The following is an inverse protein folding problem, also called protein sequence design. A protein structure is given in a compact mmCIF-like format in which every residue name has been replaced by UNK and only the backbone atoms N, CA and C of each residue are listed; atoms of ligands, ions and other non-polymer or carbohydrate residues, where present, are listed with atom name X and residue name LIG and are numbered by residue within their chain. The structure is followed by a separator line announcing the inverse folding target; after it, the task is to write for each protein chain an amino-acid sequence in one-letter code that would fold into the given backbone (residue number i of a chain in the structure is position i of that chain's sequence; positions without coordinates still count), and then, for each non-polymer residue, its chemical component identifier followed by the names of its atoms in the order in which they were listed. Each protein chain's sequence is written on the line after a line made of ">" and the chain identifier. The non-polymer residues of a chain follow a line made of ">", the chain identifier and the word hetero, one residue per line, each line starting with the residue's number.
data_IF_896894751455
#
_entry.id   IF_896894751455
#
_cell.length_a   1.000
_cell.length_b   1.000
_cell.length_c   1.000
_cell.angle_alpha   90.00
_cell.angle_beta   90.00
_cell.angle_gamma   90.00
#
_symmetry.space_group_name_H-M   'P 1'
#
loop_
_entity.id
_entity.type
_entity.pdbx_description
1 polymer ?
#
# COMPACT_ATOMS: atom_id res chain seq x y z
N UNK A 1 -30.36 14.61 70.97
CA UNK A 1 -30.69 14.27 69.38
C UNK A 1 -29.97 15.21 68.61
N UNK A 2 -28.64 14.37 68.46
CA UNK A 2 -27.27 15.36 67.62
C UNK A 2 -27.42 15.10 65.82
N UNK A 3 -28.06 16.07 64.85
CA UNK A 3 -27.98 15.39 63.38
C UNK A 3 -26.58 14.91 62.93
N UNK A 4 -26.34 13.43 62.44
CA UNK A 4 -25.68 12.98 62.00
C UNK A 4 -25.46 13.64 60.18
N UNK A 5 -23.94 14.32 59.82
CA UNK A 5 -23.43 15.17 59.32
C UNK A 5 -23.29 13.76 58.49
N UNK A 6 -23.67 12.97 56.98
CA UNK A 6 -23.19 12.46 56.19
C UNK A 6 -21.84 13.36 55.30
N UNK A 7 -20.65 12.06 55.28
CA UNK A 7 -19.83 13.37 54.61
C UNK A 7 -19.86 13.22 53.04
N UNK A 8 -19.07 14.26 52.69
CA UNK A 8 -19.40 14.67 51.01
C UNK A 8 -18.55 13.21 50.51
N UNK A 9 -19.83 13.00 49.46
CA UNK A 9 -19.51 12.35 48.14
C UNK A 9 -18.16 12.49 47.20
N UNK A 10 -17.02 12.55 47.23
CA UNK A 10 -16.14 13.04 46.39
C UNK A 10 -16.04 11.98 45.48
N UNK A 11 -17.14 12.44 44.77
CA UNK A 11 -17.08 11.13 42.97
C UNK A 11 -16.61 12.12 42.36
N UNK A 12 -14.98 12.49 41.92
CA UNK A 12 -14.36 12.78 40.90
C UNK A 12 -14.74 11.32 39.74
N UNK A 13 -15.77 11.42 39.59
CA UNK A 13 -15.91 10.26 38.07
C UNK A 13 -14.23 10.44 37.33
N UNK A 14 -13.10 9.59 36.95
CA UNK A 14 -12.68 9.46 36.56
C UNK A 14 -12.73 9.64 35.19
N UNK A 15 -13.24 10.52 34.03
CA UNK A 15 -13.73 10.36 32.81
C UNK A 15 -12.62 9.46 32.11
N UNK A 16 -13.12 7.96 32.05
CA UNK A 16 -12.59 6.86 31.16
C UNK A 16 -12.02 7.86 30.07
N UNK A 17 -11.07 7.56 29.70
CA UNK A 17 -10.52 8.38 27.91
C UNK A 17 -11.18 7.55 27.40
N UNK A 18 -11.77 8.00 26.23
CA UNK A 18 -12.66 7.48 25.05
C UNK A 18 -11.36 6.37 24.77
N UNK A 19 -12.26 5.34 24.87
CA UNK A 19 -11.39 4.08 23.79
C UNK A 19 -11.38 4.30 22.32
N UNK A 20 -9.55 4.18 22.48
CA UNK A 20 -8.76 4.49 21.00
C UNK A 20 -9.10 3.16 20.72
N UNK A 21 -9.90 3.44 19.00
CA UNK A 21 -10.16 2.59 18.07
C UNK A 21 -8.26 2.03 17.12
N UNK A 22 -7.96 0.73 17.48
CA UNK A 22 -6.81 0.36 16.73
C UNK A 22 -6.94 -0.21 15.73
N UNK A 23 -6.37 0.54 14.59
CA UNK A 23 -5.84 -0.08 13.10
C UNK A 23 -4.22 -1.06 13.16
N UNK A 24 -4.56 -1.97 12.38
CA UNK A 24 -3.61 -2.33 11.75
C UNK A 24 -3.10 -2.31 10.52
N UNK A 25 -1.84 -2.29 9.99
CA UNK A 25 -1.63 -1.52 8.63
C UNK A 25 -0.26 -2.85 8.16
N UNK A 26 -0.72 -3.32 7.37
CA UNK A 26 0.68 -4.21 6.68
C UNK A 26 0.39 -3.45 4.89
N UNK A 27 1.79 -4.31 4.49
CA UNK A 27 1.43 -3.68 3.13
C UNK A 27 2.93 -4.77 2.59
N UNK A 28 2.85 -4.88 1.44
CA UNK A 28 3.59 -5.79 0.24
C UNK A 28 3.93 -7.09 1.16
N UNK A 29 2.45 -7.62 0.95
CA UNK A 29 2.91 -9.27 2.36
C UNK A 29 4.10 -9.96 1.11
N UNK A 30 3.43 -9.69 -0.15
CA UNK A 30 4.49 -10.54 -1.36
C UNK A 30 4.53 -12.22 -1.08
N UNK A 31 3.18 -12.71 -1.05
CA UNK A 31 3.31 -14.42 -0.86
C UNK A 31 3.30 -14.96 -1.57
N UNK A 32 3.78 -16.00 -1.70
CA UNK A 32 4.06 -17.18 -2.37
C UNK A 32 3.40 -18.61 -2.34
N UNK A 33 2.66 -18.98 -2.95
CA UNK A 33 1.75 -20.15 -2.98
C UNK A 33 2.52 -21.20 -4.20
N UNK A 34 2.07 -22.40 -3.07
CA UNK A 34 2.81 -23.64 -3.94
C UNK A 34 3.08 -23.47 -5.76
N UNK A 35 2.58 -23.05 -6.63
CA UNK A 35 2.55 -22.68 -7.93
C UNK A 35 3.51 -21.53 -8.15
N UNK A 36 3.66 -20.45 -7.42
CA UNK A 36 4.67 -19.43 -7.50
C UNK A 36 5.82 -19.93 -7.20
N UNK A 37 6.21 -21.10 -6.15
CA UNK A 37 7.26 -21.79 -5.42
C UNK A 37 7.85 -22.80 -6.49
N UNK A 38 6.88 -23.38 -7.30
CA UNK A 38 7.47 -24.56 -8.13
C UNK A 38 8.06 -23.74 -9.46
N UNK A 39 7.52 -22.67 -9.86
CA UNK A 39 8.06 -21.80 -10.85
C UNK A 39 9.70 -21.76 -10.53
N UNK A 40 9.90 -21.06 -9.28
CA UNK A 40 11.57 -21.06 -8.84
C UNK A 40 11.28 -19.18 -9.46
N UNK A 41 12.45 -18.83 -8.20
CA UNK A 41 12.91 -17.29 -7.99
C UNK A 41 13.42 -16.78 -9.18
N UNK A 42 13.64 -17.42 -9.67
CA UNK A 42 14.25 -16.80 -11.16
C UNK A 42 13.33 -16.55 -12.47
N UNK A 43 11.89 -17.04 -12.54
CA UNK A 43 11.04 -16.49 -13.50
C UNK A 43 10.98 -15.38 -14.35
N UNK A 44 10.63 -14.27 -13.45
CA UNK A 44 10.70 -13.16 -13.50
C UNK A 44 11.96 -12.62 -14.04
N UNK A 45 13.17 -13.03 -13.89
CA UNK A 45 14.85 -12.41 -14.54
C UNK A 45 14.38 -13.14 -15.76
N UNK A 46 13.57 -13.84 -16.36
CA UNK A 46 13.97 -14.17 -17.41
C UNK A 46 13.38 -12.91 -18.59
N UNK A 47 11.99 -12.54 -18.20
CA UNK A 47 11.63 -11.51 -18.92
C UNK A 47 13.08 -10.21 -19.19
N UNK A 48 14.13 -10.17 -18.67
CA UNK A 48 15.73 -9.62 -19.00
C UNK A 48 16.43 -10.25 -19.69
N UNK A 49 16.33 -9.33 -21.20
CA UNK A 49 16.75 -10.06 -22.84
C UNK A 49 17.94 -9.79 -22.46
N UNK A 50 18.63 -8.51 -21.80
CA UNK A 50 20.01 -8.61 -21.58
C UNK A 50 20.73 -9.64 -20.46
N UNK A 51 21.95 -10.44 -20.82
CA UNK A 51 22.41 -11.31 -19.63
C UNK A 51 23.36 -10.60 -18.85
N UNK A 52 23.72 -9.34 -18.93
CA UNK A 52 24.55 -8.97 -17.98
C UNK A 52 23.91 -8.11 -17.18
N UNK A 53 22.62 -7.21 -17.47
CA UNK A 53 22.03 -6.95 -17.10
C UNK A 53 20.68 -7.45 -16.17
N UNK A 54 20.54 -9.00 -16.53
CA UNK A 54 20.08 -9.94 -15.27
C UNK A 54 21.07 -10.46 -14.59
N UNK A 55 22.24 -10.91 -14.82
CA UNK A 55 23.35 -10.89 -13.99
C UNK A 55 23.52 -9.87 -12.68
N UNK A 56 23.32 -8.74 -13.15
CA UNK A 56 23.27 -7.80 -12.38
C UNK A 56 22.43 -7.33 -10.91
N UNK A 57 21.11 -7.55 -11.76
CA UNK A 57 19.76 -7.50 -10.90
C UNK A 57 19.93 -8.84 -10.42
N UNK A 58 20.30 -10.26 -10.26
CA UNK A 58 20.32 -11.66 -9.50
C UNK A 58 21.44 -11.03 -8.16
N UNK A 59 22.28 -10.38 -8.94
CA UNK A 59 23.69 -10.45 -7.63
C UNK A 59 23.02 -9.38 -6.94
N UNK A 60 22.13 -8.15 -7.48
CA UNK A 60 21.43 -7.13 -6.31
C UNK A 60 19.86 -7.78 -5.75
N UNK A 61 19.91 -9.01 -6.08
CA UNK A 61 18.85 -9.24 -5.46
C UNK A 61 19.06 -10.05 -4.12
N UNK A 62 20.35 -11.41 -4.51
CA UNK A 62 21.24 -11.90 -3.80
C UNK A 62 21.92 -11.29 -2.35
N UNK A 63 22.31 -10.33 -2.62
CA UNK A 63 22.92 -9.48 -1.70
C UNK A 63 22.08 -8.23 -0.92
N UNK A 64 20.95 -7.71 -1.21
CA UNK A 64 20.69 -6.06 -1.30
C UNK A 64 18.93 -6.88 -0.92
N UNK A 65 18.37 -7.22 -1.75
CA UNK A 65 17.05 -7.37 -1.85
C UNK A 65 16.11 -8.56 -1.10
N UNK A 66 16.71 -9.90 -1.40
CA UNK A 66 16.44 -10.80 -1.10
C UNK A 66 16.69 -12.26 -1.88
N UNK A 67 17.72 -13.43 -1.03
CA UNK A 67 17.98 -14.19 -1.59
C UNK A 67 16.84 -15.49 -1.69
N UNK A 68 16.12 -15.51 -0.99
CA UNK A 68 14.91 -15.94 -1.63
C UNK A 68 13.46 -14.92 -1.06
N UNK A 69 13.01 -14.93 -2.35
CA UNK A 69 11.75 -13.97 -1.96
C UNK A 69 10.31 -15.02 -1.99
N UNK A 70 10.31 -16.28 -1.88
CA UNK A 70 9.38 -16.98 -0.94
C UNK A 70 9.25 -17.21 0.24
N UNK A 71 10.71 -16.92 0.92
CA UNK A 71 10.41 -16.90 2.25
C UNK A 71 9.21 -15.12 2.76
N UNK A 72 9.20 -14.19 2.11
CA UNK A 72 8.10 -13.79 2.56
C UNK A 72 7.07 -14.11 2.91
N UNK A 73 6.17 -15.31 2.71
CA UNK A 73 5.67 -16.00 2.91
C UNK A 73 5.26 -15.86 4.65
N UNK A 74 6.57 -16.32 4.82
CA UNK A 74 6.49 -16.74 6.70
C UNK A 74 6.08 -15.18 7.62
N UNK A 75 6.37 -14.31 7.23
CA UNK A 75 6.27 -13.01 7.68
C UNK A 75 4.82 -12.68 7.94
N UNK A 76 3.70 -13.13 6.39
CA UNK A 76 2.49 -13.34 6.70
C UNK A 76 2.12 -14.05 7.68
N UNK A 77 2.18 -15.28 7.92
CA UNK A 77 2.00 -16.08 9.15
C UNK A 77 2.30 -15.46 10.69
N UNK A 78 3.28 -15.43 10.85
CA UNK A 78 4.51 -14.20 11.70
C UNK A 78 3.35 -13.20 12.18
N UNK A 79 2.77 -12.36 11.32
CA UNK A 79 1.71 -11.01 11.07
C UNK A 79 0.93 -11.57 12.14
N UNK A 80 0.01 -12.61 11.31
CA UNK A 80 -1.65 -13.37 11.76
C UNK A 80 -1.40 -13.77 13.15
N UNK A 81 0.00 -14.47 13.36
CA UNK A 81 0.09 -15.10 14.99
C UNK A 81 0.54 -13.91 15.69
N UNK A 82 0.97 -12.61 15.60
CA UNK A 82 1.79 -11.87 16.57
C UNK A 82 0.73 -10.62 16.75
N UNK A 83 -0.42 -10.37 15.62
CA UNK A 83 -1.25 -9.22 15.97
C UNK A 83 -2.13 -9.37 17.09
N UNK A 84 -1.88 -8.92 17.93
CA UNK A 84 -3.08 -8.65 18.82
C UNK A 84 -4.50 -8.29 18.52
N UNK A 85 -5.26 -8.15 19.69
CA UNK A 85 -6.91 -7.38 18.94
C UNK A 85 -6.61 -5.55 17.90
N UNK A 86 -7.05 -6.08 17.30
CA UNK A 86 -7.57 -4.75 16.34
C UNK A 86 -9.24 -4.31 16.05
N UNK A 87 -9.26 -3.34 15.89
CA UNK A 87 -10.95 -3.23 15.38
C UNK A 87 -11.17 -3.07 13.85
N UNK A 88 -9.74 -2.74 13.15
CA UNK A 88 -9.93 -2.76 11.92
C UNK A 88 -8.11 -3.01 11.13
N UNK A 89 -8.45 -3.88 9.96
CA UNK A 89 -7.12 -3.92 9.60
C UNK A 89 -7.10 -3.35 8.09
N UNK A 90 -5.90 -2.75 7.56
CA UNK A 90 -5.90 -2.34 6.25
C UNK A 90 -4.48 -3.05 5.37
N UNK A 91 -4.72 -3.89 4.77
CA UNK A 91 -3.84 -4.30 3.50
C UNK A 91 -3.37 -3.45 2.33
N UNK A 92 -2.21 -2.99 2.03
CA UNK A 92 -2.18 -2.17 1.02
C UNK A 92 -1.35 -2.36 0.10
N UNK A 93 -1.93 -3.07 -0.34
CA UNK A 93 -1.13 -3.82 -1.67
C UNK A 93 -0.33 -5.03 -2.08
N UNK A 94 0.10 -5.29 -3.34
CA UNK A 94 1.29 -6.07 -3.86
C UNK A 94 1.13 -7.82 -2.65
N UNK A 95 -0.19 -8.28 -3.00
CA UNK A 95 -0.63 -9.90 -2.64
C UNK A 95 0.31 -11.04 -3.35
N UNK A 96 0.72 -11.02 -4.11
CA UNK A 96 1.29 -12.60 -4.89
C UNK A 96 2.70 -11.90 -4.92
N UNK A 97 3.80 -12.96 -5.07
CA UNK A 97 5.15 -13.12 -5.00
C UNK A 97 5.28 -12.09 -6.36
N UNK A 98 6.58 -11.77 -6.67
CA UNK A 98 7.45 -10.78 -7.80
C UNK A 98 7.07 -11.85 -9.10
N UNK A 99 6.92 -12.79 -8.65
CA UNK A 99 6.73 -14.00 -10.26
C UNK A 99 5.94 -13.61 -11.46
N UNK A 100 4.77 -12.72 -11.23
CA UNK A 100 2.94 -12.16 -12.05
C UNK A 100 3.46 -11.10 -13.25
N UNK A 101 4.91 -10.89 -13.97
CA UNK A 101 4.69 -9.89 -14.99
C UNK A 101 3.23 -9.11 -14.79
N UNK A 102 2.62 -10.05 -15.34
CA UNK A 102 0.81 -9.83 -15.80
C UNK A 102 -0.19 -9.77 -14.72
N UNK A 103 0.24 -9.32 -13.51
CA UNK A 103 -0.31 -9.94 -12.19
C UNK A 103 -1.08 -10.42 -12.14
N UNK A 104 -2.22 -10.52 -11.39
CA UNK A 104 -3.14 -12.05 -10.86
C UNK A 104 -3.76 -12.32 -12.21
N UNK A 105 -3.47 -11.96 -13.40
CA UNK A 105 -4.31 -12.60 -14.70
C UNK A 105 -3.42 -14.03 -14.92
N UNK A 106 -1.91 -13.50 -14.52
CA UNK A 106 -1.29 -14.89 -14.42
C UNK A 106 -1.67 -16.01 -12.91
N UNK A 107 -1.79 -17.66 -13.63
CA UNK A 107 -2.75 -17.90 -13.30
C UNK A 107 -2.49 -18.81 -11.29
N UNK A 108 -0.16 -18.40 -11.67
CA UNK A 108 0.32 -19.05 -10.48
C UNK A 108 0.50 -17.62 -9.26
N UNK A 109 0.72 -16.65 -9.77
CA UNK A 109 0.65 -15.15 -9.03
C UNK A 109 -1.12 -14.94 -8.38
N UNK A 110 -2.10 -15.38 -9.19
CA UNK A 110 -3.56 -15.44 -8.74
C UNK A 110 -3.95 -16.04 -7.93
N UNK A 111 -3.16 -17.41 -7.87
CA UNK A 111 -3.24 -18.87 -6.90
C UNK A 111 -2.52 -18.41 -5.71
N UNK A 112 -1.77 -17.29 -6.01
CA UNK A 112 -0.93 -16.61 -4.46
C UNK A 112 -1.41 -15.56 -3.77
N UNK A 113 -2.10 -14.95 -4.40
CA UNK A 113 -2.77 -14.03 -4.42
C UNK A 113 -4.26 -14.05 -3.26
N UNK A 114 -4.81 -15.34 -3.77
CA UNK A 114 -5.90 -15.87 -3.09
C UNK A 114 -6.08 -16.61 -1.82
N UNK A 115 -4.70 -17.03 -1.78
CA UNK A 115 -4.25 -18.32 -0.63
C UNK A 115 -4.02 -16.74 0.23
N UNK A 116 -3.08 -15.53 0.07
CA UNK A 116 -3.36 -14.42 1.05
C UNK A 116 -4.08 -13.77 1.63
N UNK A 117 -4.98 -13.26 0.24
CA UNK A 117 -6.49 -12.96 0.74
C UNK A 117 -7.33 -13.66 1.05
N UNK A 118 -7.15 -15.11 1.50
CA UNK A 118 -7.60 -15.88 1.83
C UNK A 118 -7.50 -16.10 3.30
N UNK A 119 -6.24 -16.21 3.85
CA UNK A 119 -5.69 -15.95 4.90
C UNK A 119 -6.20 -14.83 5.61
N UNK A 120 -5.77 -13.80 4.95
CA UNK A 120 -6.36 -12.33 6.00
C UNK A 120 -7.78 -12.99 5.86
N UNK A 121 -8.34 -12.82 5.27
CA UNK A 121 -10.07 -12.87 5.58
C UNK A 121 -10.41 -13.84 6.29
N UNK A 122 -10.09 -15.04 6.86
CA UNK A 122 -10.23 -15.81 8.02
C UNK A 122 -9.90 -15.70 9.06
N UNK A 123 -8.48 -14.59 9.38
CA UNK A 123 -8.45 -13.84 10.04
C UNK A 123 -9.12 -12.85 10.39
N UNK A 124 -9.59 -11.93 9.96
CA UNK A 124 -10.13 -10.63 10.49
C UNK A 124 -11.58 -10.59 9.83
N UNK A 125 -12.31 -11.58 9.15
CA UNK A 125 -13.45 -11.32 8.34
C UNK A 125 -14.02 -9.83 7.82
N UNK A 126 -14.68 -9.40 8.07
CA UNK A 126 -15.57 -7.95 7.37
C UNK A 126 -14.99 -7.16 7.97
N UNK A 127 -13.83 -6.84 8.91
CA UNK A 127 -12.91 -5.86 10.04
C UNK A 127 -11.47 -5.44 8.68
N UNK A 128 -11.55 -6.51 7.55
CA UNK A 128 -10.04 -5.81 6.59
C UNK A 128 -10.73 -4.84 5.87
N UNK A 129 -9.73 -4.46 4.80
CA UNK A 129 -9.89 -3.59 3.98
C UNK A 129 -8.58 -3.95 3.27
N UNK A 130 -9.06 -4.26 1.71
CA UNK A 130 -7.31 -4.32 0.75
C UNK A 130 -7.64 -2.94 -0.27
N UNK A 131 -6.32 -2.93 -0.41
CA UNK A 131 -5.91 -1.55 -1.74
C UNK A 131 -5.30 -2.34 -2.83
N UNK A 132 -4.98 -2.02 -4.24
CA UNK A 132 -4.07 -2.46 -5.34
C UNK A 132 -3.31 -2.09 -4.95
N UNK A 133 -1.99 -2.69 -5.16
CA UNK A 133 -0.58 -2.42 -5.19
C UNK A 133 -1.07 -2.79 -6.85
N UNK A 134 1.19 -2.58 -7.26
CA UNK A 134 1.16 -2.51 -8.64
C UNK A 134 1.16 -3.96 -9.18
N UNK A 135 1.73 -4.74 -8.74
CA UNK A 135 1.62 -6.26 -8.48
C UNK A 135 0.65 -7.03 -8.48
N UNK A 136 -0.70 -6.61 -8.07
CA UNK A 136 -2.33 -7.07 -8.56
C UNK A 136 -2.67 -7.08 -9.88
N UNK A 137 -2.08 -5.75 -10.34
CA UNK A 137 -2.70 -5.30 -11.98
C UNK A 137 -1.59 -5.36 -13.27
N UNK A 138 -0.80 -5.80 -13.04
CA UNK A 138 0.36 -5.61 -13.69
C UNK A 138 1.75 -5.03 -13.39
N UNK A 139 3.23 -5.85 -13.43
CA UNK A 139 4.14 -5.16 -13.09
C UNK A 139 4.55 -4.17 -13.95
N UNK A 140 4.76 -2.64 -12.77
CA UNK A 140 5.72 -1.94 -13.55
C UNK A 140 7.04 -2.49 -13.46
N UNK A 141 7.48 -2.46 -14.82
CA UNK A 141 9.36 -3.28 -14.69
C UNK A 141 10.01 -1.72 -14.42
N UNK A 142 10.99 -2.00 -13.44
CA UNK A 142 12.36 -1.05 -13.28
C UNK A 142 13.24 -1.56 -14.78
N UNK A 143 13.00 -2.08 -15.19
CA UNK A 143 14.04 -2.63 -16.69
C UNK A 143 12.95 -3.35 -18.39
N UNK A 144 12.82 -2.63 -18.90
CA UNK A 144 12.27 -3.17 -20.15
C UNK A 144 11.34 -2.07 -20.87
N UNK A 145 10.80 -2.26 -21.67
CA UNK A 145 9.84 -1.12 -22.67
C UNK A 145 8.84 -1.02 -21.88
N UNK A 146 8.21 -2.48 -22.06
CA UNK A 146 6.94 -2.84 -21.65
C UNK A 146 6.23 -3.31 -20.89
N UNK A 147 5.31 -2.91 -20.14
CA UNK A 147 4.75 -3.30 -18.57
C UNK A 147 4.06 -4.31 -18.60
N UNK A 148 3.48 -4.68 -17.55
CA UNK A 148 2.62 -6.18 -17.63
C UNK A 148 1.18 -5.68 -17.07
N UNK A 149 0.48 -4.33 -17.04
CA UNK A 149 -0.24 -4.32 -16.88
C UNK A 149 -1.66 -4.79 -17.92
N UNK A 150 -2.81 -5.48 -17.27
CA UNK A 150 -4.14 -6.38 -18.38
C UNK A 150 -5.23 -6.09 -17.55
N UNK A 151 -5.91 -5.45 -18.14
CA UNK A 151 -7.66 -6.03 -18.23
C UNK A 151 -8.32 -6.96 -17.26
N UNK A 152 -7.34 -8.09 -18.10
CA UNK A 152 -7.80 -9.58 -16.93
C UNK A 152 -6.96 -9.75 -15.69
N UNK A 153 -6.16 -8.77 -15.36
CA UNK A 153 -5.86 -9.19 -14.19
C UNK A 153 -6.38 -7.75 -13.19
N UNK A 154 -7.52 -6.63 -13.69
CA UNK A 154 -8.10 -5.93 -13.03
C UNK A 154 -9.40 -6.88 -12.68
N UNK A 155 -10.20 -7.63 -13.40
CA UNK A 155 -11.15 -8.35 -13.80
C UNK A 155 -11.13 -9.21 -12.50
N UNK A 156 -9.48 -10.29 -12.82
CA UNK A 156 -9.53 -11.15 -11.15
C UNK A 156 -9.56 -10.34 -10.13
N UNK A 157 -8.91 -9.41 -9.70
CA UNK A 157 -8.82 -8.84 -8.61
C UNK A 157 -10.00 -8.15 -7.86
N UNK A 158 -10.88 -7.27 -8.96
CA UNK A 158 -11.98 -7.42 -8.56
C UNK A 158 -13.13 -8.03 -8.39
N UNK A 159 -13.52 -8.79 -8.74
CA UNK A 159 -14.46 -10.35 -9.12
C UNK A 159 -14.09 -11.06 -8.66
N UNK A 160 -13.12 -12.16 -8.70
CA UNK A 160 -12.72 -13.50 -7.92
C UNK A 160 -11.93 -12.80 -6.84
N UNK A 161 -11.10 -12.23 -6.70
CA UNK A 161 -10.37 -11.85 -5.26
C UNK A 161 -11.18 -10.73 -4.59
N UNK A 162 -12.50 -10.34 -5.37
CA UNK A 162 -13.28 -9.46 -4.39
C UNK A 162 -12.26 -7.92 -3.74
N UNK A 163 -11.30 -7.41 -4.27
CA UNK A 163 -10.61 -6.11 -4.13
C UNK A 163 -11.21 -4.83 -4.45
N UNK A 164 -12.25 -4.26 -4.52
CA UNK A 164 -12.68 -3.41 -4.67
C UNK A 164 -11.64 -1.93 -4.96
N UNK A 165 -11.93 -1.37 -5.96
CA UNK A 165 -10.92 -0.64 -6.70
C UNK A 165 -10.49 1.13 -5.61
N UNK A 166 -12.16 1.37 -4.59
CA UNK A 166 -12.45 2.17 -3.66
C UNK A 166 -12.84 1.92 -2.66
N UNK A 167 -12.32 2.12 -1.46
CA UNK A 167 -13.39 2.04 -0.36
C UNK A 167 -13.46 3.26 0.61
N UNK A 168 -14.17 3.49 1.43
CA UNK A 168 -14.18 4.41 2.67
C UNK A 168 -14.88 3.70 4.32
N UNK A 169 -14.33 3.58 4.81
CA UNK A 169 -14.79 3.40 5.92
C UNK A 169 -14.63 4.66 7.20
N UNK A 170 -15.92 5.30 7.59
CA UNK A 170 -16.31 6.48 8.48
C UNK A 170 -16.27 5.49 10.28
N UNK A 171 -15.28 6.41 10.73
CA UNK A 171 -15.07 6.20 12.20
C UNK A 171 -15.20 7.34 12.82
N UNK A 172 -16.69 7.93 13.33
CA UNK A 172 -16.77 8.92 13.59
C UNK A 172 -16.28 10.21 12.96
N UNK A 173 -15.68 11.05 13.59
CA UNK A 173 -14.33 12.35 13.14
C UNK A 173 -13.60 11.66 11.94
N UNK A 174 -13.41 10.04 11.75
CA UNK A 174 -12.10 9.73 10.84
C UNK A 174 -12.74 8.99 9.84
N UNK A 175 -12.12 9.30 8.56
CA UNK A 175 -12.83 8.17 7.73
C UNK A 175 -11.18 8.02 6.99
N UNK A 176 -11.59 6.34 6.89
CA UNK A 176 -10.38 5.51 6.48
C UNK A 176 -11.06 5.60 4.77
N UNK A 177 -9.69 6.16 4.02
CA UNK A 177 -10.02 6.17 2.24
C UNK A 177 -8.65 5.02 1.51
N UNK A 178 -9.22 4.21 0.81
CA UNK A 178 -8.38 3.46 0.38
C UNK A 178 -8.63 3.82 -1.52
N UNK A 179 -7.25 3.59 -2.14
CA UNK A 179 -8.19 4.48 -3.19
C UNK A 179 -6.60 3.30 -4.18
N UNK A 180 -6.95 2.86 -5.22
CA UNK A 180 -5.99 2.18 -6.57
C UNK A 180 -5.13 3.02 -6.92
N UNK A 181 -4.44 3.06 -6.62
CA UNK A 181 -2.92 3.94 -7.00
C UNK A 181 -2.32 3.22 -8.57
N UNK A 182 -2.44 2.35 -9.06
CA UNK A 182 -2.12 1.56 -10.33
C UNK A 182 -3.48 2.96 -11.51
N UNK A 183 -4.62 2.87 -10.92
CA UNK A 183 -5.44 3.70 -11.71
C UNK A 183 -5.14 4.84 -12.12
N UNK A 184 -4.47 5.52 -10.96
CA UNK A 184 -4.13 6.64 -10.92
C UNK A 184 -3.38 7.36 -11.44
N UNK A 185 -2.55 6.46 -11.63
CA UNK A 185 -0.71 6.72 -12.02
C UNK A 185 -0.85 6.36 -13.62
N UNK A 186 -2.23 5.85 -14.27
CA UNK A 186 -2.23 5.45 -15.34
C UNK A 186 -1.74 6.40 -16.66
N UNK A 187 -1.94 7.46 -16.85
CA UNK A 187 -1.09 8.47 -17.65
C UNK A 187 0.62 8.61 -17.51
N UNK A 188 0.80 8.12 -16.37
CA UNK A 188 2.59 8.13 -16.11
C UNK A 188 3.13 6.48 -16.80
N UNK A 189 2.14 5.80 -17.21
CA UNK A 189 2.34 4.13 -17.14
C UNK A 189 1.39 3.79 -18.13
N UNK A 190 1.38 4.80 -19.38
CA UNK A 190 0.71 4.44 -20.50
C UNK A 190 1.49 3.00 -21.59
N UNK A 191 3.03 3.05 -21.67
CA UNK A 191 3.88 2.13 -21.89
C UNK A 191 3.53 0.77 -21.15
N UNK A 192 3.26 0.35 -20.27
CA UNK A 192 2.75 -0.41 -19.52
C UNK A 192 1.71 -1.41 -19.27
N UNK A 193 0.57 -0.50 -20.37
CA UNK A 193 -0.29 -1.15 -20.45
C UNK A 193 -0.81 -1.46 -21.92
N UNK A 194 -1.78 -2.32 -22.28
CA UNK A 194 -1.78 -3.11 -23.63
C UNK A 194 -2.46 -1.88 -24.72
N UNK A 195 -1.91 -1.17 -26.33
CA UNK A 195 -2.31 -0.37 -26.75
C UNK A 195 -3.81 -0.39 -26.67
N UNK A 196 -4.49 -1.79 -26.90
CA UNK A 196 -5.99 -2.05 -27.25
C UNK A 196 -6.94 -1.93 -26.20
N UNK A 197 -6.27 -1.79 -24.69
CA UNK A 197 -6.58 -2.03 -23.34
C UNK A 197 -7.02 -0.38 -22.88
N UNK A 198 -5.95 0.53 -23.33
CA UNK A 198 -5.72 1.67 -23.22
C UNK A 198 -7.31 2.40 -22.51
N UNK A 199 -8.16 2.32 -24.03
CA UNK A 199 -9.14 3.43 -23.71
C UNK A 199 -10.34 2.58 -22.31
N UNK A 200 -10.12 1.81 -22.19
CA UNK A 200 -10.80 0.70 -20.82
C UNK A 200 -10.45 1.19 -19.68
N UNK A 201 -8.96 1.28 -19.92
CA UNK A 201 -8.10 1.73 -18.83
C UNK A 201 -8.30 2.82 -18.15
N UNK A 202 -8.51 4.00 -19.40
CA UNK A 202 -8.87 5.57 -18.77
C UNK A 202 -10.25 5.38 -18.09
N UNK A 203 -11.22 4.91 -18.99
CA UNK A 203 -12.44 4.96 -18.18
C UNK A 203 -12.47 3.94 -16.50
N UNK A 204 -12.17 3.24 -16.40
CA UNK A 204 -11.73 2.67 -14.91
C UNK A 204 -11.40 3.76 -14.48
N UNK A 205 -10.06 4.64 -15.03
CA UNK A 205 -9.38 5.75 -14.30
C UNK A 205 -10.47 6.71 -13.88
N UNK A 206 -11.26 7.34 -14.58
CA UNK A 206 -11.92 8.23 -14.52
C UNK A 206 -13.35 8.15 -13.72
N UNK A 207 -13.72 7.06 -13.51
CA UNK A 207 -14.82 6.41 -12.58
C UNK A 207 -14.35 6.44 -11.50
N UNK A 208 -13.06 5.58 -10.89
CA UNK A 208 -12.01 5.81 -9.88
C UNK A 208 -12.18 7.55 -9.15
N UNK A 209 -11.77 8.25 -9.96
CA UNK A 209 -11.37 9.45 -9.96
C UNK A 209 -12.68 10.68 -9.46
N UNK A 210 -13.51 9.89 -10.36
CA UNK A 210 -14.95 10.56 -9.57
C UNK A 210 -15.81 9.83 -8.53
N UNK A 211 -14.54 9.12 -7.86
CA UNK A 211 -15.53 8.29 -6.50
C UNK A 211 -14.47 8.98 -5.13
N UNK A 212 -13.25 9.24 -5.87
CA UNK A 212 -12.36 9.80 -4.77
C UNK A 212 -13.00 11.21 -4.15
N UNK A 213 -13.31 12.09 -6.16
CA UNK A 213 -13.48 13.20 -5.74
C UNK A 213 -14.67 13.44 -4.91
N UNK A 214 -15.94 12.55 -5.14
CA UNK A 214 -17.15 12.61 -4.53
C UNK A 214 -17.09 12.49 -2.92
N UNK A 215 -15.89 11.48 -2.44
CA UNK A 215 -15.41 11.17 -1.25
C UNK A 215 -14.49 12.51 -0.35
N UNK A 216 -13.80 13.28 -1.53
CA UNK A 216 -13.25 14.27 -0.52
C UNK A 216 -14.30 15.32 -0.39
N UNK A 217 -15.47 15.54 -1.72
CA UNK A 217 -16.25 17.10 -1.80
C UNK A 217 -17.04 17.09 -0.52
N UNK A 218 -17.24 15.32 0.14
CA UNK A 218 -18.23 15.28 1.26
C UNK A 218 -17.84 15.36 2.59
N UNK A 219 -16.42 15.27 2.75
CA UNK A 219 -16.11 15.68 4.16
C UNK A 219 -16.14 16.94 4.71
N UNK A 220 -16.81 16.75 6.23
CA UNK A 220 -17.17 17.41 7.05
C UNK A 220 -16.00 18.41 7.19
N UNK A 221 -16.17 19.52 8.17
CA UNK A 221 -14.71 20.30 8.21
C UNK A 221 -14.09 19.78 9.49
N UNK A 222 -14.99 18.78 10.64
CA UNK A 222 -13.99 17.99 11.69
C UNK A 222 -13.56 16.98 11.07
N UNK A 223 -13.71 16.05 10.23
CA UNK A 223 -13.47 15.19 10.03
C UNK A 223 -11.64 15.00 9.74
N UNK A 224 -10.89 13.74 9.81
CA UNK A 224 -9.91 13.58 9.62
C UNK A 224 -9.44 12.30 8.69
N UNK A 225 -9.15 12.11 7.46
CA UNK A 225 -8.37 11.60 6.82
C UNK A 225 -7.13 10.63 7.00
N UNK A 226 -7.90 9.21 7.28
CA UNK A 226 -6.27 8.43 7.16
C UNK A 226 -6.16 7.95 5.58
N UNK A 227 -5.44 8.25 4.87
CA UNK A 227 -5.34 7.59 2.98
C UNK A 227 -4.40 6.58 3.31
N UNK A 228 -5.20 6.03 2.15
CA UNK A 228 -4.35 4.43 1.69
C UNK A 228 -3.97 4.06 0.55
N UNK A 229 -2.60 4.28 0.24
CA UNK A 229 -2.13 4.72 -1.74
C UNK A 229 -1.26 3.84 -1.60
N UNK A 230 -0.91 2.68 -2.53
CA UNK A 230 0.03 1.63 -2.32
C UNK A 230 1.37 2.59 -2.97
N UNK A 231 1.14 3.14 -3.98
CA UNK A 231 1.94 3.24 -4.85
C UNK A 231 1.76 5.18 -4.80
N UNK A 232 3.02 6.09 -4.17
CA UNK A 232 3.18 7.91 -3.90
C UNK A 232 2.93 8.22 -5.52
N UNK A 233 3.41 7.42 -6.39
CA UNK A 233 3.41 8.20 -7.94
C UNK A 233 2.05 8.77 -8.18
N UNK A 234 0.88 8.56 -7.37
CA UNK A 234 -0.72 8.30 -7.70
C UNK A 234 -0.52 9.95 -6.61
N UNK A 235 0.34 10.28 -6.07
CA UNK A 235 -0.45 11.44 -4.90
C UNK A 235 -0.04 12.91 -5.75
N UNK A 236 0.57 12.95 -6.68
CA UNK A 236 1.09 14.20 -7.81
C UNK A 236 -0.54 14.35 -8.87
N UNK A 237 -0.81 13.33 -9.00
CA UNK A 237 -1.97 12.98 -10.10
C UNK A 237 -3.78 13.74 -8.99
N UNK A 238 -3.42 13.02 -7.89
CA UNK A 238 -4.57 13.60 -6.48
C UNK A 238 -4.20 15.10 -6.70
N UNK A 239 -2.98 15.78 -6.06
CA UNK A 239 -2.87 16.99 -5.85
C UNK A 239 -3.54 17.60 -6.92
N UNK A 240 -3.36 17.42 -8.11
CA UNK A 240 -3.88 17.95 -9.51
C UNK A 240 -5.41 18.32 -9.36
N UNK A 241 -6.48 17.52 -8.76
CA UNK A 241 -7.93 17.36 -8.19
C UNK A 241 -8.05 18.76 -7.36
N UNK A 242 -9.04 19.94 -8.06
CA UNK A 242 -8.83 21.06 -6.92
C UNK A 242 -9.94 20.36 -5.87
N UNK A 243 -11.02 19.75 -5.91
CA UNK A 243 -11.98 19.26 -4.60
C UNK A 243 -10.64 18.18 -3.46
N UNK A 244 -9.61 17.48 -3.71
CA UNK A 244 -8.87 16.79 -3.06
C UNK A 244 -7.55 18.15 -2.50
N UNK A 245 -7.34 19.11 -2.87
CA UNK A 245 -6.42 19.76 -3.17
C UNK A 245 -6.66 20.74 -1.71
N UNK A 246 -8.21 21.18 -1.71
CA UNK A 246 -8.99 21.65 -0.92
C UNK A 246 -8.98 21.01 0.86
N UNK A 247 -8.85 19.81 0.74
CA UNK A 247 -9.39 18.69 1.94
C UNK A 247 -7.84 18.52 1.76
N UNK A 248 -6.69 18.58 1.27
CA UNK A 248 -5.16 18.52 2.04
C UNK A 248 -5.31 18.62 3.34
N UNK A 249 -5.56 19.47 4.23
CA UNK A 249 -5.40 19.95 5.40
C UNK A 249 -6.08 19.14 6.78
N UNK A 250 -6.92 18.44 6.03
CA UNK A 250 -7.61 17.06 6.65
C UNK A 250 -6.76 15.82 6.57
N UNK A 251 -6.25 15.73 6.00
CA UNK A 251 -5.30 14.62 5.10
C UNK A 251 -4.31 14.48 6.83
N UNK A 252 -4.39 13.50 7.85
CA UNK A 252 -4.31 13.60 8.69
C UNK A 252 -2.42 12.71 8.52
N UNK A 253 -2.46 11.42 7.61
CA UNK A 253 -1.72 10.93 7.29
C UNK A 253 -1.48 10.05 5.83
N UNK A 254 -1.29 10.04 5.15
CA UNK A 254 -0.84 8.88 3.68
C UNK A 254 -0.38 7.69 4.00
N UNK A 255 -0.75 6.89 4.30
CA UNK A 255 -0.15 4.99 4.25
C UNK A 255 0.40 4.99 2.50
N UNK A 256 1.76 4.81 2.97
CA UNK A 256 2.15 3.95 1.15
C UNK A 256 2.93 2.63 1.40
N UNK A 257 2.89 1.84 0.49
CA UNK A 257 3.72 0.87 0.05
C UNK A 257 4.54 0.99 -0.73
N UNK A 258 4.80 -0.60 -1.63
CA UNK A 258 6.06 0.03 -3.31
C UNK A 258 7.22 0.60 -3.16
N UNK A 259 7.69 1.16 -2.35
CA UNK A 259 8.97 1.11 -1.69
C UNK A 259 9.53 0.22 -1.16
N UNK A 260 9.27 -0.61 0.03
CA UNK A 260 9.16 -1.64 0.67
C UNK A 260 10.37 -0.94 1.91
N UNK A 261 11.52 0.15 1.79
CA UNK A 261 11.86 0.51 2.60
C UNK A 261 12.08 2.18 3.24
N UNK A 262 12.15 1.87 4.32
CA UNK A 262 12.11 3.69 4.31
C UNK A 262 13.70 4.14 3.99
N UNK A 263 14.70 3.67 3.71
CA UNK A 263 15.93 4.12 2.92
C UNK A 263 15.49 4.83 1.62
N UNK A 264 14.61 3.70 0.82
CA UNK A 264 14.34 4.12 -0.41
C UNK A 264 13.11 5.54 -0.60
N UNK A 265 12.40 5.70 0.40
CA UNK A 265 11.71 6.69 0.71
C UNK A 265 12.48 8.27 1.24
N UNK A 266 13.53 7.73 1.93
CA UNK A 266 14.62 8.71 2.19
C UNK A 266 15.43 9.23 0.81
N UNK A 267 15.73 8.56 0.08
CA UNK A 267 16.47 8.85 -1.15
C UNK A 267 15.59 9.51 -2.16
N UNK A 268 13.83 9.24 -2.25
CA UNK A 268 13.35 9.75 -2.91
C UNK A 268 12.81 10.81 -2.67
N UNK A 269 12.96 11.32 -1.55
CA UNK A 269 12.73 12.45 -1.05
C UNK A 269 13.89 13.36 -1.18
N UNK A 270 15.00 12.94 -1.19
CA UNK A 270 16.53 13.87 -1.63
C UNK A 270 16.69 14.25 -2.83
N UNK A 271 15.73 13.12 -3.71
CA UNK A 271 16.29 13.33 -5.09
C UNK A 271 14.92 14.03 -5.97
N UNK A 272 13.85 14.26 -4.83
CA UNK A 272 12.95 14.93 -5.10
C UNK A 272 13.11 16.57 -5.84
N UNK A 273 12.17 16.30 -7.12
CA UNK A 273 12.36 18.27 -7.73
C UNK A 273 13.59 18.11 -8.72
N UNK A 274 14.91 17.37 -8.81
CA UNK A 274 15.60 17.16 -10.01
C UNK A 274 15.03 16.64 -11.27
N UNK A 275 15.25 17.03 -12.43
CA UNK A 275 14.91 17.27 -13.59
C UNK A 275 15.12 15.95 -14.06
N UNK A 276 14.09 15.40 -14.80
CA UNK A 276 13.92 14.16 -15.59
C UNK A 276 14.90 14.05 -17.09
N UNK A 277 15.41 12.95 -16.60
CA UNK A 277 16.72 12.59 -17.26
C UNK A 277 15.63 11.73 -18.53
N UNK A 278 15.88 12.23 -20.06
CA UNK A 278 14.60 11.94 -21.26
C UNK A 278 15.69 10.87 -21.76
N UNK A 279 17.16 11.46 -22.15
CA UNK A 279 17.81 10.73 -23.18
C UNK A 279 18.86 9.09 -22.33
N UNK A 280 18.18 8.37 -21.52
CA UNK A 280 18.99 7.09 -21.59
C UNK A 280 17.46 5.81 -21.71
N UNK A 281 16.69 6.57 -21.85
CA UNK A 281 15.70 5.42 -22.37
C UNK A 281 14.19 5.78 -21.46
N UNK A 282 12.99 4.99 -22.04
CA UNK A 282 11.89 5.00 -21.35
C UNK A 282 11.63 4.89 -20.02
N UNK A 283 12.54 3.66 -19.11
CA UNK A 283 12.31 3.75 -17.70
C UNK A 283 13.42 4.19 -16.96
N UNK A 284 14.44 5.12 -17.31
CA UNK A 284 15.01 5.98 -16.62
C UNK A 284 14.10 7.21 -16.32
N UNK A 285 13.91 7.77 -17.67
CA UNK A 285 12.96 8.99 -17.89
C UNK A 285 11.57 8.87 -17.08
N UNK A 286 11.05 7.35 -17.02
CA UNK A 286 10.00 7.34 -15.59
C UNK A 286 9.64 7.41 -14.31
N UNK A 287 11.12 6.65 -13.60
CA UNK A 287 11.59 6.64 -12.59
C UNK A 287 12.07 8.39 -12.14
N UNK A 288 12.81 8.59 -12.86
CA UNK A 288 13.41 10.61 -13.20
C UNK A 288 11.85 11.33 -12.70
N UNK A 289 11.03 11.18 -13.71
CA UNK A 289 9.97 11.84 -13.57
C UNK A 289 9.12 11.73 -12.52
N UNK A 290 9.42 10.45 -11.61
CA UNK A 290 8.23 9.92 -10.63
C UNK A 290 9.12 10.67 -9.41
N UNK A 291 10.45 10.69 -9.22
CA UNK A 291 11.84 11.59 -8.82
C UNK A 291 11.33 12.80 -8.56
N UNK A 292 10.93 13.44 -9.48
CA UNK A 292 10.71 14.94 -9.83
C UNK A 292 9.08 15.18 -9.04
N UNK A 293 8.57 14.17 -9.42
CA UNK A 293 7.48 14.75 -9.11
C UNK A 293 6.90 14.40 -7.71
N UNK A 294 8.27 13.66 -6.94
CA UNK A 294 8.00 13.26 -5.44
C UNK A 294 7.86 15.13 -4.67
N UNK A 295 8.06 15.70 -5.01
CA UNK A 295 7.72 16.65 -3.95
C UNK A 295 6.41 16.78 -4.00
N UNK A 296 5.49 16.72 -4.72
CA UNK A 296 4.35 16.88 -4.23
C UNK A 296 3.46 15.74 -3.39
N UNK A 297 4.53 15.10 -2.63
CA UNK A 297 4.08 14.10 -1.54
C UNK A 297 3.92 14.71 -0.43
N UNK A 298 4.68 15.88 0.02
CA UNK A 298 4.39 16.69 1.20
C UNK A 298 3.37 17.02 1.55
N UNK A 299 2.33 17.80 0.65
CA UNK A 299 0.76 18.08 1.47
C UNK A 299 0.09 17.05 1.70
N UNK A 300 0.35 15.64 1.74
CA UNK A 300 -0.08 14.17 1.89
C UNK A 300 0.16 13.82 3.01
N UNK A 301 1.04 14.38 3.82
CA UNK A 301 2.27 13.92 5.28
C UNK A 301 2.40 12.30 5.18
N UNK A 302 3.34 12.04 3.99
CA UNK A 302 3.44 10.77 3.55
C UNK A 302 4.12 9.43 4.41
N UNK A 303 3.66 8.31 4.67
CA UNK A 303 3.93 6.93 5.52
C UNK A 303 4.37 6.22 5.40
N UNK A 304 5.48 5.54 4.85
CA UNK A 304 5.60 4.17 4.24
C UNK A 304 5.34 3.09 5.09
N UNK A 305 4.16 2.41 4.71
CA UNK A 305 4.44 0.81 5.25
C UNK A 305 5.33 0.08 5.20
N UNK A 306 6.56 -0.01 5.78
CA UNK A 306 7.21 -1.29 4.99
C UNK A 306 6.91 -2.56 4.62
N UNK A 307 7.84 -3.12 3.46
CA UNK A 307 7.02 -4.70 3.31
C UNK A 307 6.74 -5.63 4.52
N UNK A 308 6.08 -6.21 4.16
CA UNK A 308 6.31 -7.52 5.71
C UNK A 308 7.25 -7.59 5.88
N UNK A 309 8.29 -8.07 5.27
CA UNK A 309 9.76 -8.78 5.07
C UNK A 309 10.58 -7.71 5.31
N UNK A 310 10.26 -6.54 4.94
CA UNK A 310 11.56 -5.24 4.44
C UNK A 310 12.96 -5.83 3.55
N UNK A 311 13.47 -5.18 3.26
CA UNK A 311 14.56 -5.61 2.85
C UNK A 311 15.73 -6.72 3.55
N UNK A 312 16.49 -7.73 2.99
CA UNK A 312 17.06 -8.57 3.75
C UNK A 312 18.27 -8.07 4.50
N UNK A 313 19.09 -7.04 3.41
CA UNK A 313 20.09 -6.63 4.24
C UNK A 313 19.58 -5.27 5.32
N UNK A 314 18.84 -4.93 5.60
CA UNK A 314 18.41 -3.95 6.71
C UNK A 314 17.65 -4.46 7.74
N UNK A 315 16.63 -5.37 6.94
CA UNK A 315 15.91 -6.26 8.09
C UNK A 315 14.84 -5.79 8.76
N UNK A 316 14.15 -4.67 8.11
CA UNK A 316 13.51 -3.82 8.47
C UNK A 316 12.14 -4.06 7.78
N UNK A 317 11.71 -5.05 8.07
CA UNK A 317 10.07 -5.45 7.56
C UNK A 317 9.45 -5.32 8.75
N UNK A 318 8.03 -5.15 9.01
CA UNK A 318 7.09 -5.05 9.80
C UNK A 318 5.67 -4.49 9.66
N UNK A 319 4.84 -3.88 10.06
CA UNK A 319 3.36 -3.54 10.20
C UNK A 319 3.06 -1.85 11.26
N UNK A 320 2.79 -1.37 10.84
CA UNK A 320 2.16 -0.13 11.97
C UNK A 320 0.97 -0.85 12.79
N UNK A 321 0.45 -0.37 13.79
CA UNK A 321 -1.01 -0.41 14.51
C UNK A 321 -0.81 1.52 14.75
N UNK A 322 -2.50 1.75 14.88
CA UNK A 322 -2.45 3.23 14.49
C UNK A 322 -3.53 3.24 15.73
N UNK A 323 -3.41 3.95 16.35
CA UNK A 323 -4.16 4.19 17.68
C UNK A 323 -5.24 5.93 17.32
N UNK A 324 -6.35 5.84 16.95
CA UNK A 324 -6.82 7.19 16.91
C UNK A 324 -7.65 7.12 17.48
N UNK A 325 -8.25 8.41 18.17
CA UNK A 325 -9.07 9.06 18.99
C UNK A 325 -10.27 9.37 18.06
N UNK A 326 -11.58 8.37 18.01
CA UNK A 326 -12.66 8.46 17.22
C UNK A 326 -13.23 9.99 17.76
N UNK A 327 -13.36 10.72 18.04
CA UNK A 327 -13.85 12.26 18.37
C UNK A 327 -12.90 12.96 18.07
N UNK A 328 -11.34 12.79 16.99
CA UNK A 328 -10.66 13.29 16.60
C UNK A 328 -9.78 14.69 17.39
N UNK A 329 -10.28 14.44 18.61
CA UNK A 329 -9.70 15.41 20.14
C UNK A 329 -8.02 15.28 20.21
N UNK A 330 -7.52 14.19 19.75
CA UNK A 330 -6.23 13.59 20.02
C UNK A 330 -5.66 13.46 18.66
N UNK A 331 -4.61 13.52 17.99
CA UNK A 331 -3.83 13.31 16.74
C UNK A 331 -3.78 11.50 17.23
N UNK A 332 -3.44 11.27 16.16
CA UNK A 332 -3.46 9.39 15.53
C UNK A 332 -1.95 8.97 16.24
N UNK A 333 -1.92 8.17 16.82
CA UNK A 333 -0.23 7.41 17.13
C UNK A 333 -0.15 6.60 16.73
N UNK A 334 0.86 6.52 16.15
CA UNK A 334 1.45 5.15 14.92
C UNK A 334 2.69 5.02 15.42
N UNK A 335 2.51 3.60 15.64
CA UNK A 335 3.22 2.69 16.09
C UNK A 335 3.83 1.23 15.36
N UNK A 336 5.15 1.36 15.37
CA UNK A 336 5.84 0.44 14.49
C UNK A 336 5.81 -0.97 15.07
N UNK A 337 5.34 -1.89 14.07
CA UNK A 337 6.17 -3.24 15.10
C UNK A 337 7.30 -3.55 14.05
N UNK A 338 8.16 -3.90 14.32
CA UNK A 338 9.30 -4.54 12.88
C UNK A 338 8.59 -6.41 13.56
N UNK A 339 9.23 -6.96 12.45
CA UNK A 339 9.19 -7.89 12.40
C UNK A 339 10.35 -8.83 11.67
N UNK A 340 11.26 -8.58 12.43
CA UNK A 340 12.58 -8.86 11.67
C UNK A 340 12.56 -10.76 11.52
N UNK A 341 13.48 -10.89 10.59
CA UNK A 341 13.69 -11.83 9.89
C UNK A 341 14.48 -13.06 10.77
N UNK A 342 13.92 -14.44 11.14
CA UNK A 342 14.98 -15.08 12.17
C UNK A 342 16.10 -15.44 11.09
N UNK A 343 17.10 -15.40 11.76
CA UNK A 343 18.68 -15.88 11.31
C UNK A 343 18.28 -17.26 10.96
N UNK A 344 18.46 -17.88 10.10
CA UNK A 344 18.77 -19.56 9.31
C UNK A 344 20.21 -19.76 9.29
#
# INVERSE_FOLDING_TARGET
>A
MNPRTWPPIDGRMKERAPARIRIAILSDPHYAGAAERARGGDYELRAIANPLLRAAVRLYRHFIWMRNPFDQSRQLDRFLNEIGPVECVVANGDYSCDSGFVGVSDPAAFASAEECVGKLRARFGGRIRFTHGDHDLGKLPIVGDHGGMRLASWSRATERLNLPAFWQLPLENYLLLGVSSPLITLPAHQADALPEEWEAWMKLREAHLAEIRAAFAALQPQQRVLLFCHDPTALPFLWREPSIRQRLPQIEQTFIGHLHTRLVLWKSRLLSGLPPIRFLGHTVCKLTSALHAAHDWWPFRVRLCPALSGIELLNDGGYYVVEIDPAAKQPARFIFHPLPREKT
#
